data_IF_892416993555
#
_entry.id   IF_892416993555
#
_cell.length_a   1.000
_cell.length_b   1.000
_cell.length_c   1.000
_cell.angle_alpha   90.00
_cell.angle_beta   90.00
_cell.angle_gamma   90.00
#
_symmetry.space_group_name_H-M   'P 1'
#
loop_
_entity.id
_entity.type
_entity.pdbx_description
1 polymer ?
#
# COMPACT_ATOMS: atom_id res chain seq x y z
N UNK A 1 4.97 21.09 -2.13
CA UNK A 1 6.04 20.47 -1.38
C UNK A 1 5.67 19.02 -0.94
N UNK A 2 5.59 17.86 -1.17
CA UNK A 2 5.36 16.52 -0.98
C UNK A 2 6.61 16.47 0.14
N UNK A 3 6.53 16.32 1.38
CA UNK A 3 7.97 16.23 2.41
C UNK A 3 8.02 14.55 2.35
N UNK A 4 8.75 14.39 1.18
CA UNK A 4 9.77 12.90 1.65
C UNK A 4 10.10 12.47 2.55
N UNK A 5 9.19 11.60 3.25
CA UNK A 5 9.92 10.67 4.43
C UNK A 5 10.91 10.10 3.83
N UNK A 6 12.27 10.04 4.34
CA UNK A 6 13.57 8.81 3.97
C UNK A 6 13.67 7.78 4.24
N UNK A 7 13.93 6.76 4.05
CA UNK A 7 13.78 5.00 4.39
C UNK A 7 14.74 4.83 5.64
N UNK A 8 15.62 5.87 6.07
CA UNK A 8 16.06 5.98 7.50
C UNK A 8 15.01 6.50 8.19
N UNK A 9 14.51 7.49 8.19
CA UNK A 9 13.28 7.92 9.17
C UNK A 9 12.09 6.73 9.59
N UNK A 10 12.01 6.44 7.99
CA UNK A 10 10.70 5.44 8.23
C UNK A 10 11.56 3.76 9.11
N UNK A 11 12.28 3.90 8.92
CA UNK A 11 12.84 2.66 10.25
C UNK A 11 12.92 3.24 11.75
N UNK A 12 13.37 4.43 11.87
CA UNK A 12 13.14 5.47 13.10
C UNK A 12 11.76 5.49 13.51
N UNK A 13 10.65 5.67 12.67
CA UNK A 13 9.24 5.83 12.96
C UNK A 13 8.78 4.47 13.33
N UNK A 14 9.34 3.57 12.71
CA UNK A 14 8.71 2.08 13.10
C UNK A 14 9.47 1.65 13.82
N UNK A 15 10.28 1.62 14.36
CA UNK A 15 10.94 1.53 15.88
C UNK A 15 10.33 1.95 16.88
N UNK A 16 9.99 3.34 16.52
CA UNK A 16 9.37 3.85 17.58
C UNK A 16 8.48 3.44 18.08
N UNK A 17 7.35 3.48 17.21
CA UNK A 17 5.42 2.77 17.48
C UNK A 17 5.47 1.35 17.77
N UNK A 18 6.36 0.42 17.08
CA UNK A 18 5.96 -0.66 17.30
C UNK A 18 7.08 -1.07 18.31
N UNK A 19 8.06 -0.49 18.98
CA UNK A 19 8.91 -1.42 19.86
C UNK A 19 8.91 -0.43 21.36
N UNK A 20 9.33 1.05 21.11
CA UNK A 20 9.31 2.08 21.98
C UNK A 20 8.23 2.57 22.69
N UNK A 21 7.06 2.27 22.09
CA UNK A 21 5.65 2.72 22.64
C UNK A 21 5.24 1.79 23.80
N UNK A 22 5.52 0.28 22.74
CA UNK A 22 4.43 -0.37 24.02
C UNK A 22 5.22 -0.89 25.04
N UNK A 23 6.86 -0.41 25.41
CA UNK A 23 7.74 -0.15 26.11
C UNK A 23 7.40 0.75 27.28
N UNK A 24 6.66 1.89 26.53
CA UNK A 24 6.46 3.10 27.23
C UNK A 24 5.22 2.73 27.83
N UNK A 25 4.50 2.18 27.40
CA UNK A 25 3.26 2.00 28.20
C UNK A 25 3.17 0.75 28.99
N UNK A 26 3.79 0.07 28.90
CA UNK A 26 4.26 -1.03 30.16
C UNK A 26 4.42 -1.09 31.31
N UNK A 27 5.95 0.44 30.95
CA UNK A 27 6.76 0.80 31.98
C UNK A 27 5.77 1.48 32.66
N UNK A 28 5.54 2.90 31.79
CA UNK A 28 4.14 3.51 32.63
C UNK A 28 3.13 3.21 33.20
N UNK A 29 2.31 2.06 32.64
CA UNK A 29 1.36 0.84 33.60
C UNK A 29 2.19 0.59 34.85
N UNK A 30 3.47 -0.08 34.81
CA UNK A 30 3.67 -0.41 36.31
C UNK A 30 3.77 0.40 36.90
N UNK A 31 4.69 1.89 36.31
CA UNK A 31 4.51 2.83 37.18
C UNK A 31 3.39 3.50 37.95
N UNK A 32 2.04 3.59 37.11
CA UNK A 32 0.56 3.94 37.69
C UNK A 32 0.22 3.11 38.61
N UNK A 33 0.58 1.69 38.83
CA UNK A 33 0.77 0.77 39.69
C UNK A 33 1.09 1.11 40.77
N UNK A 34 2.25 1.13 40.70
CA UNK A 34 3.03 1.11 41.73
C UNK A 34 2.68 2.93 42.90
N UNK A 35 2.34 3.80 41.96
CA UNK A 35 1.45 5.19 42.34
C UNK A 35 0.16 4.69 43.57
N UNK A 36 -0.74 3.82 42.72
CA UNK A 36 -1.69 3.76 43.19
C UNK A 36 -1.34 2.75 43.97
N UNK A 37 -0.60 1.78 44.29
CA UNK A 37 -0.63 1.17 45.70
C UNK A 37 0.13 1.99 46.63
N UNK A 38 0.99 3.21 46.72
CA UNK A 38 1.75 3.53 47.34
C UNK A 38 0.76 5.03 48.19
N UNK A 39 -0.58 5.31 47.22
CA UNK A 39 -1.18 6.40 47.55
C UNK A 39 -2.27 5.78 48.43
N UNK A 40 -2.82 4.47 48.16
CA UNK A 40 -3.65 3.49 48.95
C UNK A 40 -2.89 2.73 50.35
N UNK A 41 -1.99 2.98 50.50
CA UNK A 41 -1.16 2.08 51.55
C UNK A 41 -0.78 3.43 52.60
N UNK A 42 -1.96 3.67 53.03
CA UNK A 42 -1.76 4.82 54.26
C UNK A 42 -0.64 4.48 55.16
N UNK A 43 -0.25 3.64 55.81
CA UNK A 43 0.80 3.47 56.77
C UNK A 43 2.28 3.64 56.63
N UNK A 44 2.96 3.53 55.58
CA UNK A 44 4.24 4.05 55.18
C UNK A 44 4.09 4.98 53.61
N UNK A 45 3.52 5.82 53.96
CA UNK A 45 3.09 7.12 53.43
C UNK A 45 5.03 8.02 53.40
N UNK A 46 5.61 7.93 52.75
CA UNK A 46 7.01 8.22 52.91
C UNK A 46 6.81 9.00 51.16
N UNK A 47 6.39 10.33 51.29
CA UNK A 47 6.44 12.04 50.48
C UNK A 47 7.31 11.48 49.15
N UNK A 48 8.96 10.99 49.57
CA UNK A 48 10.17 10.97 48.51
C UNK A 48 9.49 9.42 47.65
N UNK A 49 8.90 8.62 48.34
CA UNK A 49 9.03 7.52 47.62
C UNK A 49 7.74 7.61 46.26
N UNK A 50 6.37 8.52 46.66
CA UNK A 50 5.60 9.08 45.69
C UNK A 50 6.31 9.61 44.22
N UNK A 51 7.35 10.72 44.41
CA UNK A 51 7.87 11.05 43.07
C UNK A 51 8.40 10.18 42.22
N UNK A 52 9.11 9.04 42.67
CA UNK A 52 9.53 8.17 41.85
C UNK A 52 8.48 7.74 40.59
N UNK A 53 7.59 7.00 40.64
CA UNK A 53 6.59 6.80 39.86
C UNK A 53 6.37 8.28 39.15
N UNK A 54 6.15 9.07 39.89
CA UNK A 54 5.34 10.28 39.13
C UNK A 54 6.10 10.88 38.01
N UNK A 55 8.02 10.68 38.47
CA UNK A 55 8.62 11.11 37.34
C UNK A 55 8.96 10.53 36.42
N UNK A 56 8.46 8.71 37.03
CA UNK A 56 8.34 8.06 35.62
C UNK A 56 7.07 8.08 34.72
N UNK A 57 6.24 8.70 35.14
CA UNK A 57 4.77 8.59 34.22
C UNK A 57 5.04 10.36 33.51
N UNK A 58 5.61 10.87 34.54
CA UNK A 58 6.11 12.08 32.78
C UNK A 58 6.82 11.78 32.22
N UNK A 59 8.36 11.05 32.15
CA UNK A 59 9.08 10.92 31.05
C UNK A 59 8.55 9.97 30.17
N UNK A 60 7.27 8.79 30.65
CA UNK A 60 6.97 8.07 29.46
C UNK A 60 6.07 8.80 28.31
N UNK A 61 5.37 9.74 29.32
CA UNK A 61 4.13 11.00 29.11
C UNK A 61 4.82 11.82 27.83
N UNK A 62 6.06 12.53 28.02
CA UNK A 62 7.10 13.37 27.75
C UNK A 62 7.79 12.79 26.53
N UNK A 63 7.96 11.47 26.87
CA UNK A 63 9.21 10.72 25.78
C UNK A 63 8.15 10.32 24.22
N UNK A 64 6.32 9.77 25.04
CA UNK A 64 5.83 9.78 23.58
C UNK A 64 5.10 10.79 23.01
N UNK A 65 5.26 12.27 23.59
CA UNK A 65 4.47 13.04 23.58
C UNK A 65 5.76 13.90 21.89
N UNK A 66 6.92 14.00 22.60
CA UNK A 66 7.91 14.31 21.90
C UNK A 66 8.04 13.32 20.69
N UNK A 67 8.56 12.37 20.48
CA UNK A 67 8.74 11.14 19.68
C UNK A 67 7.42 11.27 18.68
N UNK A 68 6.08 11.49 19.15
CA UNK A 68 4.45 11.29 18.47
C UNK A 68 4.71 13.23 17.83
N UNK A 69 5.30 13.92 18.18
CA UNK A 69 5.50 15.32 17.45
C UNK A 69 6.42 14.73 15.93
N UNK A 70 7.30 13.94 16.17
CA UNK A 70 8.66 14.02 15.52
C UNK A 70 8.23 12.90 14.44
N UNK A 71 7.99 11.44 14.75
CA UNK A 71 7.21 10.77 13.82
C UNK A 71 5.59 10.70 12.94
N UNK A 72 4.77 11.76 13.53
CA UNK A 72 3.47 11.45 13.15
C UNK A 72 3.23 11.24 11.96
N UNK A 73 4.26 11.40 10.83
CA UNK A 73 3.59 11.66 9.10
C UNK A 73 3.42 10.25 8.87
N UNK A 74 4.83 9.21 9.86
CA UNK A 74 4.69 8.08 9.60
C UNK A 74 3.31 7.04 9.93
N UNK A 75 2.66 7.69 10.71
CA UNK A 75 0.94 7.01 11.00
C UNK A 75 0.06 6.26 9.55
N UNK A 76 0.45 8.43 9.24
CA UNK A 76 -0.59 8.55 7.74
C UNK A 76 -0.32 7.40 6.58
N UNK A 77 0.56 7.56 6.62
CA UNK A 77 2.12 6.61 5.79
C UNK A 77 1.70 5.52 5.70
N UNK A 78 1.68 5.08 6.91
CA UNK A 78 1.92 3.22 7.16
C UNK A 78 0.08 2.95 7.27
N UNK A 79 -0.46 3.73 7.37
CA UNK A 79 -1.98 3.12 7.06
C UNK A 79 -2.39 2.65 6.00
N UNK A 80 -1.50 3.31 4.59
CA UNK A 80 -2.10 3.52 3.67
C UNK A 80 -1.62 2.51 2.66
N UNK A 81 -0.17 1.88 3.53
CA UNK A 81 0.57 0.73 3.14
C UNK A 81 -0.10 -0.50 3.16
N UNK A 82 -0.14 -1.33 1.65
CA UNK A 82 -0.93 -2.28 1.55
C UNK A 82 -0.17 -3.46 1.19
N UNK A 83 -0.15 -4.58 1.00
CA UNK A 83 0.56 -6.09 0.39
C UNK A 83 1.07 -6.05 -1.05
N UNK A 84 0.83 -4.71 -2.19
CA UNK A 84 1.28 -4.65 -3.06
C UNK A 84 2.17 -3.52 -2.89
N UNK A 85 2.65 -2.92 -1.93
CA UNK A 85 3.27 -1.79 -1.77
C UNK A 85 4.69 -2.78 -0.95
N UNK A 86 4.43 -3.10 -0.28
CA UNK A 86 5.31 -3.72 0.71
C UNK A 86 5.27 -5.31 1.04
N UNK A 87 6.29 -6.17 1.27
CA UNK A 87 6.33 -7.34 1.35
C UNK A 87 6.04 -7.80 2.73
N UNK A 88 6.36 -7.09 3.51
CA UNK A 88 6.38 -7.18 4.97
C UNK A 88 6.12 -5.84 6.17
N UNK A 89 5.50 -5.96 7.00
CA UNK A 89 4.97 -5.55 8.22
C UNK A 89 5.92 -5.52 9.71
N UNK A 90 5.92 -4.55 10.78
CA UNK A 90 7.17 -4.62 11.41
C UNK A 90 5.53 -4.97 12.63
N UNK A 91 6.29 -5.99 13.50
CA UNK A 91 5.61 -6.42 14.81
C UNK A 91 6.56 -5.89 16.14
N UNK A 92 6.09 -6.37 16.51
CA UNK A 92 6.87 -5.89 18.18
C UNK A 92 8.09 -6.59 18.32
N UNK A 93 7.77 -7.61 17.69
CA UNK A 93 8.80 -8.71 17.10
C UNK A 93 9.33 -9.10 15.94
N UNK A 94 10.36 -9.01 15.77
CA UNK A 94 10.79 -8.69 13.84
C UNK A 94 9.69 -8.19 13.03
N UNK A 95 10.17 -8.82 11.77
CA UNK A 95 8.89 -8.72 10.76
C UNK A 95 8.06 -9.95 10.41
N UNK A 96 6.67 -9.64 10.39
CA UNK A 96 5.79 -10.38 9.68
C UNK A 96 5.62 -10.32 8.22
N UNK A 97 6.32 -11.06 7.53
CA UNK A 97 5.91 -11.57 5.58
C UNK A 97 4.59 -11.90 5.67
N UNK A 98 3.99 -11.35 4.34
CA UNK A 98 2.60 -11.85 3.78
C UNK A 98 2.88 -12.96 2.96
N UNK A 99 1.63 -13.55 3.71
CA UNK A 99 2.00 -14.78 2.27
C UNK A 99 2.06 -14.64 0.73
N UNK A 100 2.02 -16.07 0.20
CA UNK A 100 1.75 -15.67 -1.15
C UNK A 100 0.67 -15.55 -1.91
N UNK A 101 -0.50 -16.26 -1.32
CA UNK A 101 -2.13 -16.00 -1.53
C UNK A 101 -2.60 -14.72 -1.07
N UNK A 102 -2.19 -13.89 -0.56
CA UNK A 102 -2.18 -12.38 0.43
C UNK A 102 -1.93 -11.79 -1.35
N UNK A 103 -0.38 -11.93 -1.21
CA UNK A 103 0.70 -11.13 -2.53
C UNK A 103 -0.17 -10.49 -3.40
N UNK A 104 -0.34 -12.32 -3.45
CA UNK A 104 -1.04 -12.19 -5.42
C UNK A 104 -2.44 -11.71 -5.43
N UNK A 105 -2.98 -11.57 -4.44
CA UNK A 105 -4.15 -11.46 -4.36
C UNK A 105 -3.91 -9.17 -4.45
N UNK A 106 -3.58 -8.69 -3.95
CA UNK A 106 -3.21 -7.42 -3.51
C UNK A 106 -2.86 -6.88 -5.00
N UNK A 107 -1.94 -7.83 -5.62
CA UNK A 107 -0.89 -7.51 -6.78
C UNK A 107 -1.71 -6.97 -8.02
N UNK A 108 -2.75 -7.37 -8.13
CA UNK A 108 -4.10 -7.54 -8.99
C UNK A 108 -4.80 -6.24 -9.24
N UNK A 109 -4.49 -5.59 -7.62
CA UNK A 109 -5.69 -4.46 -6.81
C UNK A 109 -4.64 -3.22 -7.55
N UNK A 110 -4.92 -2.01 -8.27
CA UNK A 110 -4.48 -0.62 -7.75
C UNK A 110 -4.24 -0.16 -6.25
N UNK A 111 -3.65 0.44 -6.28
CA UNK A 111 -3.44 1.06 -4.51
C UNK A 111 -3.44 2.53 -5.22
N UNK A 112 -4.12 3.12 -4.54
CA UNK A 112 -4.29 5.03 -5.00
C UNK A 112 -3.16 5.67 -3.58
N UNK A 113 -2.56 4.81 -3.07
CA UNK A 113 -1.68 5.49 -1.81
C UNK A 113 -0.16 5.12 -2.81
N UNK A 114 -0.02 4.71 -4.03
CA UNK A 114 1.33 4.69 -4.09
C UNK A 114 1.76 5.99 -4.77
N UNK A 115 0.90 6.51 -5.38
CA UNK A 115 1.13 8.19 -5.80
C UNK A 115 1.48 9.30 -4.52
N UNK A 116 0.63 8.92 -3.70
CA UNK A 116 0.62 9.89 -2.58
C UNK A 116 2.40 9.23 -1.33
N UNK A 117 2.99 8.53 -1.34
CA UNK A 117 3.76 7.96 -0.74
C UNK A 117 5.00 9.02 -1.07
N UNK A 118 5.32 9.21 -2.48
CA UNK A 118 6.58 10.17 -3.22
C UNK A 118 7.48 9.66 -3.17
N UNK A 119 7.28 7.88 -2.76
CA UNK A 119 8.43 7.17 -3.06
C UNK A 119 8.68 6.15 -4.20
N UNK A 120 7.71 6.15 -5.02
CA UNK A 120 7.76 5.68 -6.30
C UNK A 120 7.80 7.11 -7.43
N UNK A 121 8.59 6.69 -8.63
CA UNK A 121 8.51 7.40 -10.13
C UNK A 121 7.47 6.84 -10.66
N UNK A 122 6.14 7.70 -11.52
CA UNK A 122 5.64 6.59 -12.38
C UNK A 122 6.17 7.06 -13.79
N UNK A 123 6.19 6.26 -14.41
CA UNK A 123 6.42 5.53 -16.03
C UNK A 123 5.79 5.03 -16.90
N UNK A 124 5.70 6.04 -17.76
CA UNK A 124 3.94 5.81 -18.75
C UNK A 124 4.15 4.43 -19.20
N UNK A 125 3.20 2.85 -19.33
CA UNK A 125 3.74 1.63 -19.74
C UNK A 125 2.95 1.77 -20.87
N UNK A 126 2.82 1.08 -22.38
CA UNK A 126 1.92 1.06 -23.17
C UNK A 126 2.22 -0.72 -23.87
N UNK A 127 1.10 -1.56 -23.54
CA UNK A 127 1.27 -2.43 -24.59
C UNK A 127 -0.11 -3.12 -25.77
N UNK A 128 0.52 -3.00 -26.77
CA UNK A 128 0.02 -3.55 -28.21
C UNK A 128 -1.07 -4.78 -27.56
N UNK A 129 -2.32 -4.54 -28.50
CA UNK A 129 -3.59 -5.35 -28.58
C UNK A 129 -4.13 -5.96 -29.47
N UNK A 130 -4.60 -6.81 -29.12
CA UNK A 130 -5.66 -7.56 -30.76
C UNK A 130 -7.06 -7.26 -30.43
N UNK A 131 -7.71 -6.03 -30.62
CA UNK A 131 -9.32 -5.26 -30.26
C UNK A 131 -10.00 -6.75 -31.55
N UNK A 132 -11.04 -7.24 -30.35
CA UNK A 132 -11.88 -7.85 -30.85
C UNK A 132 -13.59 -7.72 -31.25
N UNK A 133 -14.05 -6.34 -30.66
CA UNK A 133 -14.51 -5.91 -30.56
C UNK A 133 -15.17 -5.50 -29.17
N UNK A 134 -16.66 -4.54 -28.84
CA UNK A 134 -17.34 -4.26 -27.56
C UNK A 134 -18.29 -5.34 -27.87
N UNK A 135 -18.83 -5.65 -26.21
CA UNK A 135 -20.04 -6.31 -26.64
C UNK A 135 -20.56 -6.03 -24.75
N UNK A 136 -21.83 -6.03 -24.39
CA UNK A 136 -22.24 -5.91 -23.34
C UNK A 136 -21.07 -4.91 -22.17
N UNK A 137 -20.96 -3.86 -22.77
CA UNK A 137 -20.36 -2.96 -22.44
C UNK A 137 -18.85 -3.17 -21.88
N UNK A 138 -17.95 -4.23 -22.27
CA UNK A 138 -16.90 -5.24 -22.14
C UNK A 138 -15.84 -4.72 -23.81
N UNK A 139 -14.99 -4.42 -23.45
CA UNK A 139 -13.69 -4.52 -24.62
C UNK A 139 -13.77 -5.80 -24.63
N UNK A 140 -13.31 -6.68 -25.75
CA UNK A 140 -12.71 -7.88 -25.88
C UNK A 140 -11.68 -7.61 -26.83
N UNK A 141 -10.66 -8.16 -26.17
CA UNK A 141 -9.11 -7.94 -26.76
C UNK A 141 -8.46 -9.60 -26.60
N UNK A 142 -7.72 -9.84 -27.53
CA UNK A 142 -6.80 -10.82 -27.38
C UNK A 142 -5.63 -10.33 -27.20
N UNK A 143 -4.55 -11.02 -25.83
CA UNK A 143 -3.31 -11.00 -25.83
C UNK A 143 -2.28 -11.63 -25.30
N UNK A 144 -0.98 -11.71 -26.19
CA UNK A 144 -0.48 -12.80 -26.51
C UNK A 144 -1.35 -13.94 -27.14
N UNK A 145 -1.84 -15.28 -26.84
CA UNK A 145 -2.42 -16.55 -26.81
C UNK A 145 -3.73 -16.56 -26.35
N UNK A 146 -4.24 -15.51 -24.94
CA UNK A 146 -5.03 -15.61 -24.95
C UNK A 146 -6.65 -14.49 -24.88
N UNK A 147 -8.10 -14.92 -24.87
CA UNK A 147 -9.17 -14.07 -25.35
C UNK A 147 -9.19 -13.42 -23.73
N UNK A 148 -9.44 -12.07 -23.79
CA UNK A 148 -10.08 -11.22 -22.54
C UNK A 148 -11.21 -10.35 -22.73
N UNK A 149 -12.29 -10.12 -21.88
CA UNK A 149 -13.48 -9.16 -21.87
C UNK A 149 -12.36 -8.03 -20.48
N UNK A 150 -12.84 -6.93 -20.57
CA UNK A 150 -12.30 -5.49 -19.34
C UNK A 150 -13.82 -4.92 -19.34
N UNK A 151 -14.31 -4.91 -18.78
CA UNK A 151 -15.62 -3.71 -17.90
C UNK A 151 -15.09 -2.78 -18.37
N UNK A 152 -14.62 -1.66 -19.18
CA UNK A 152 -13.88 -0.27 -19.19
C UNK A 152 -14.79 0.43 -20.05
N UNK A 153 -14.62 1.94 -19.96
CA UNK A 153 -14.88 2.52 -21.14
C UNK A 153 -13.79 2.55 -22.23
N UNK A 154 -13.89 2.62 -22.85
CA UNK A 154 -12.34 2.68 -24.02
C UNK A 154 -12.26 4.28 -24.55
N UNK A 155 -11.03 4.94 -24.56
CA UNK A 155 -11.18 6.09 -25.43
C UNK A 155 -10.57 5.95 -26.63
N UNK A 156 -11.39 6.16 -27.46
CA UNK A 156 -10.76 6.13 -29.13
C UNK A 156 -9.99 7.38 -29.04
N UNK A 157 -8.96 7.00 -30.41
CA UNK A 157 -7.89 8.02 -30.89
C UNK A 157 -7.65 7.67 -31.96
N UNK A 158 -6.93 8.79 -33.06
CA UNK A 158 -6.14 8.97 -33.74
C UNK A 158 -4.81 8.01 -34.69
N UNK A 159 -5.36 6.57 -33.95
CA UNK A 159 -4.24 5.29 -33.96
C UNK A 159 -4.39 4.23 -34.60
N UNK A 160 -3.81 3.36 -35.08
CA UNK A 160 -3.81 2.65 -36.20
C UNK A 160 -3.38 1.05 -35.12
N UNK A 161 -3.13 1.14 -33.71
CA UNK A 161 -3.04 -0.33 -33.12
C UNK A 161 -4.27 0.40 -31.87
N UNK A 162 -4.94 -0.65 -31.35
CA UNK A 162 -5.25 -0.79 -29.95
C UNK A 162 -4.36 -1.12 -28.89
N UNK A 163 -4.27 -0.02 -27.88
CA UNK A 163 -3.13 -0.36 -26.95
C UNK A 163 -3.87 -0.51 -25.08
N UNK A 164 -3.36 -0.67 -24.20
CA UNK A 164 -3.60 -1.04 -23.11
C UNK A 164 -2.34 0.15 -22.47
N UNK A 165 -2.79 1.38 -21.95
CA UNK A 165 -2.12 2.33 -21.55
C UNK A 165 -2.14 2.25 -19.63
N UNK A 166 -1.01 2.41 -19.45
CA UNK A 166 -0.61 2.29 -17.52
C UNK A 166 0.55 3.14 -17.54
N UNK A 167 0.53 2.82 -16.10
CA UNK A 167 1.79 3.50 -15.32
C UNK A 167 2.58 2.30 -14.66
N UNK A 168 3.84 2.36 -15.02
CA UNK A 168 4.11 1.25 -13.67
C UNK A 168 5.45 2.63 -12.65
N UNK A 169 5.16 2.37 -11.39
CA UNK A 169 5.53 2.59 -10.37
C UNK A 169 6.80 1.79 -9.98
N UNK A 170 8.52 2.94 -10.23
CA UNK A 170 9.37 2.62 -9.70
C UNK A 170 10.58 3.66 -8.57
N UNK A 171 11.13 2.11 -7.19
CA UNK A 171 11.40 3.03 -6.02
C UNK A 171 12.11 4.26 -6.77
N UNK A 172 12.11 5.40 -6.08
CA UNK A 172 13.29 6.61 -6.23
C UNK A 172 14.58 6.09 -5.71
N UNK A 173 14.87 5.60 -4.35
CA UNK A 173 15.48 5.23 -3.74
C UNK A 173 15.40 3.86 -3.10
N UNK A 174 16.96 3.16 -3.79
CA UNK A 174 16.81 2.05 -3.67
C UNK A 174 16.70 1.20 -2.02
N UNK A 175 17.03 1.99 -0.89
CA UNK A 175 17.09 1.84 0.17
C UNK A 175 15.40 1.42 0.50
N UNK A 176 14.52 1.85 0.45
CA UNK A 176 13.22 0.97 0.40
C UNK A 176 13.42 0.03 0.56
N UNK A 177 13.83 -0.34 -0.73
CA UNK A 177 13.83 -1.84 -1.07
C UNK A 177 14.25 -2.92 0.26
N UNK A 178 15.61 -2.57 0.64
CA UNK A 178 15.85 -3.18 2.19
C UNK A 178 14.81 -3.26 3.13
N UNK A 179 13.58 -2.47 3.04
CA UNK A 179 13.13 -2.71 4.29
C UNK A 179 11.46 -3.11 3.71
N UNK A 180 11.65 -3.60 2.33
CA UNK A 180 10.36 -4.61 2.15
C UNK A 180 9.73 -3.82 1.16
N UNK A 181 9.92 -2.94 0.69
CA UNK A 181 9.07 -2.14 -0.72
C UNK A 181 9.25 -2.67 -1.70
N UNK A 182 8.27 -2.88 -2.66
CA UNK A 182 8.49 -3.43 -3.94
C UNK A 182 9.35 -2.64 -4.80
N UNK A 183 10.23 -2.82 -5.54
CA UNK A 183 11.48 -1.91 -6.69
C UNK A 183 10.12 -1.13 -7.68
N UNK A 184 9.35 -2.46 -8.05
CA UNK A 184 8.18 -1.95 -9.11
C UNK A 184 7.24 -2.67 -8.90
N UNK A 185 6.07 -1.66 -9.31
CA UNK A 185 4.63 -2.52 -8.75
C UNK A 185 4.63 -2.96 -10.29
N UNK A 186 2.98 -3.86 -10.58
CA UNK A 186 2.61 -4.17 -11.56
C UNK A 186 2.33 -3.31 -12.47
N UNK A 187 1.76 -3.16 -14.25
CA UNK A 187 0.99 -2.23 -14.42
C UNK A 187 0.21 -1.61 -14.12
N UNK A 188 -0.36 -0.57 -13.78
CA UNK A 188 -1.54 0.14 -13.43
C UNK A 188 -2.50 0.70 -14.69
N UNK A 189 -3.43 -0.32 -15.15
CA UNK A 189 -3.87 -0.17 -16.26
C UNK A 189 -4.74 1.62 -15.80
N UNK A 190 -4.06 2.41 -16.92
CA UNK A 190 -4.97 3.68 -16.69
C UNK A 190 -6.31 3.88 -17.99
N UNK A 191 -6.01 3.47 -19.19
CA UNK A 191 -7.25 3.02 -20.09
C UNK A 191 -7.02 2.58 -21.19
N UNK A 192 -7.90 1.88 -21.35
CA UNK A 192 -7.85 1.03 -23.16
C UNK A 192 -7.64 1.89 -24.00
N UNK A 193 -6.74 1.86 -25.32
CA UNK A 193 -7.03 3.52 -26.22
C UNK A 193 -7.11 2.42 -27.59
N UNK A 194 -8.21 2.73 -28.22
CA UNK A 194 -9.02 2.06 -29.33
C UNK A 194 -8.63 2.70 -30.82
N UNK A 195 -8.64 2.13 -31.77
CA UNK A 195 -8.53 3.30 -33.12
C UNK A 195 -10.18 3.42 -33.35
N UNK A 196 -10.19 4.92 -33.94
CA UNK A 196 -11.33 5.25 -34.17
C UNK A 196 -12.22 4.87 -35.24
N UNK A 197 -11.50 4.00 -36.05
CA UNK A 197 -11.79 3.01 -37.39
C UNK A 197 -12.86 2.36 -37.09
N UNK A 198 -12.46 1.33 -35.67
CA UNK A 198 -12.96 0.01 -34.87
C UNK A 198 -14.15 0.51 -33.98
N UNK A 199 -14.35 1.59 -33.84
CA UNK A 199 -15.69 1.97 -32.80
C UNK A 199 -16.78 1.07 -33.12
N UNK A 200 -17.37 0.66 -34.14
CA UNK A 200 -18.59 0.25 -34.40
C UNK A 200 -18.24 -1.49 -34.95
N UNK A 201 -16.92 -1.61 -34.19
CA UNK A 201 -16.79 -3.48 -34.30
C UNK A 201 -17.52 -3.81 -32.73
N UNK A 202 -18.17 -4.59 -33.28
CA UNK A 202 -19.05 -5.26 -32.15
C UNK A 202 -18.16 -7.08 -32.04
N UNK A 203 -18.27 -7.21 -30.80
CA UNK A 203 -17.59 -8.55 -30.64
C UNK A 203 -18.64 -9.84 -31.40
N UNK A 204 -18.29 -10.66 -31.67
CA UNK A 204 -19.03 -11.84 -32.03
C UNK A 204 -17.94 -13.03 -31.47
N UNK A 205 -18.44 -13.90 -30.56
CA UNK A 205 -18.51 -15.43 -29.62
C UNK A 205 -18.04 -16.10 -31.20
N UNK A 206 -16.58 -16.51 -30.64
CA UNK A 206 -15.45 -17.47 -30.62
C UNK A 206 -16.05 -18.50 -30.94
N UNK A 207 -16.65 -19.64 -31.43
CA UNK A 207 -16.37 -21.02 -31.12
C UNK A 207 -15.87 -21.62 -30.32
N UNK A 208 -16.04 -22.17 -29.17
CA UNK A 208 -15.20 -22.75 -28.46
C UNK A 208 -13.95 -22.12 -27.47
N UNK A 209 -13.99 -21.25 -27.44
CA UNK A 209 -13.56 -19.84 -26.35
C UNK A 209 -14.58 -19.08 -25.82
N UNK A 210 -14.14 -19.51 -24.47
CA UNK A 210 -14.51 -18.41 -23.17
C UNK A 210 -13.65 -17.14 -22.93
N UNK A 211 -13.98 -15.97 -23.39
CA UNK A 211 -13.08 -14.96 -22.42
C UNK A 211 -13.17 -14.76 -21.46
N UNK A 212 -11.64 -14.57 -20.94
CA UNK A 212 -11.42 -14.05 -19.44
C UNK A 212 -11.48 -13.01 -19.35
N UNK A 213 -11.75 -12.55 -17.97
CA UNK A 213 -11.67 -11.38 -17.01
C UNK A 213 -10.84 -11.20 -16.95
N UNK A 214 -9.73 -9.94 -17.62
CA UNK A 214 -9.03 -9.02 -17.60
C UNK A 214 -8.31 -9.24 -16.37
N UNK A 215 -8.74 -8.35 -15.63
CA UNK A 215 -8.42 -8.20 -13.88
C UNK A 215 -8.47 -9.36 -13.28
N UNK A 216 -9.19 -10.38 -13.05
CA UNK A 216 -8.53 -11.75 -12.40
C UNK A 216 -7.71 -12.54 -13.07
N UNK A 217 -7.78 -12.45 -14.39
CA UNK A 217 -6.97 -13.93 -15.01
C UNK A 217 -5.64 -13.73 -15.19
N UNK A 218 -4.99 -12.48 -14.96
CA UNK A 218 -3.87 -11.99 -14.80
C UNK A 218 -2.74 -11.38 -14.12
N UNK A 219 -1.79 -11.33 -13.96
CA UNK A 219 -1.11 -10.59 -12.74
C UNK A 219 -0.36 -9.65 -13.44
N UNK A 220 0.15 -9.28 -14.51
CA UNK A 220 0.91 -8.13 -15.16
C UNK A 220 0.32 -6.54 -15.07
N UNK A 221 -1.08 -6.35 -14.84
CA UNK A 221 -1.89 -5.32 -15.15
C UNK A 221 -2.48 -5.77 -13.83
N UNK A 222 -2.45 -4.53 -12.66
CA UNK A 222 -3.74 -4.13 -12.02
C UNK A 222 -4.64 -3.50 -12.63
N UNK A 223 -6.13 -3.76 -12.80
CA UNK A 223 -7.32 -2.79 -12.92
C UNK A 223 -8.17 -2.13 -11.61
N UNK A 224 -8.35 -0.83 -12.22
CA UNK A 224 -8.63 -0.22 -11.15
C UNK A 224 -9.82 -0.85 -10.33
N UNK A 225 -10.08 -1.07 -9.28
CA UNK A 225 -11.09 -1.83 -8.48
C UNK A 225 -12.81 -0.97 -8.54
N UNK A 226 -13.03 -2.15 -9.31
CA UNK A 226 -14.72 -1.74 -9.54
C UNK A 226 -15.15 -1.70 -8.09
N UNK A 227 -15.67 -0.92 -7.26
CA UNK A 227 -16.22 -0.61 -6.24
C UNK A 227 -17.48 -1.27 -6.22
#
# INVERSE_FOLDING_TARGET
MIAFMSAEMWLKSEFFYYSIVPVLLVVGLVALLLLLILLLYRENRRQGLIWLPVVVLLLCGGGFLLGDLFFHDFKNDNAQITPNIRDREKRFIGYKYYDQSTLAAYQRIQSEAIPSLGIYQAEPVSREIQFLGIAHNSVYFKLGEQYYYLRQEPIFAKQEQAELQGVQYHLIESAFADIGFFTETNNYLTAIVLPESKKELVYESIDGILPKEFGKSQTAWAVPGNQ
#
